data_IF_790735029141
#
_entry.id   IF_790735029141
#
_cell.length_a   1.000
_cell.length_b   1.000
_cell.length_c   1.000
_cell.angle_alpha   90.00
_cell.angle_beta   90.00
_cell.angle_gamma   90.00
#
_symmetry.space_group_name_H-M   'P 1'
#
loop_
_entity.id
_entity.type
_entity.pdbx_description
1 polymer ?
#
# COMPACT_ATOMS: atom_id res chain seq x y z
N UNK A 1 -10.14 -8.71 -25.57
CA UNK A 1 -8.93 -8.56 -24.22
C UNK A 1 -7.70 -8.15 -25.30
N UNK A 2 -7.00 -7.61 -25.19
CA UNK A 2 -5.36 -7.30 -26.11
C UNK A 2 -4.34 -8.06 -25.11
N UNK A 3 -3.12 -8.19 -25.56
CA UNK A 3 -2.26 -8.45 -24.92
C UNK A 3 -1.92 -8.14 -23.72
N UNK A 4 -2.05 -6.19 -23.69
CA UNK A 4 -1.60 -5.69 -22.76
C UNK A 4 -2.79 -5.88 -21.61
N UNK A 5 -3.97 -6.17 -21.75
CA UNK A 5 -5.02 -6.22 -20.48
C UNK A 5 -4.79 -7.73 -20.37
N UNK A 6 -4.04 -8.96 -20.66
CA UNK A 6 -3.87 -9.61 -20.33
C UNK A 6 -1.89 -9.71 -19.14
N UNK A 7 -1.59 -8.75 -19.55
CA UNK A 7 -0.41 -8.55 -18.49
C UNK A 7 -0.56 -7.97 -17.44
N UNK A 8 -1.37 -7.20 -17.48
CA UNK A 8 -1.96 -6.20 -16.47
C UNK A 8 -2.60 -7.20 -15.98
N UNK A 9 -3.96 -7.86 -16.27
CA UNK A 9 -4.90 -9.46 -14.91
C UNK A 9 -3.77 -9.65 -14.16
N UNK A 10 -2.34 -10.52 -14.93
CA UNK A 10 -1.46 -11.46 -14.46
C UNK A 10 -0.67 -10.02 -13.01
N UNK A 11 -0.16 -9.11 -13.59
CA UNK A 11 0.42 -8.45 -12.89
C UNK A 11 -0.28 -7.75 -11.61
N UNK A 12 -1.85 -8.10 -11.42
CA UNK A 12 -2.55 -7.75 -10.79
C UNK A 12 -2.36 -8.25 -8.63
N UNK A 13 -1.88 -9.60 -8.82
CA UNK A 13 -1.62 -10.34 -7.50
C UNK A 13 -0.10 -9.62 -7.29
N UNK A 14 0.77 -9.30 -7.99
CA UNK A 14 1.68 -8.50 -8.12
C UNK A 14 1.93 -7.31 -7.10
N UNK A 15 1.10 -6.86 -7.85
CA UNK A 15 0.73 -5.26 -7.53
C UNK A 15 0.05 -5.11 -5.73
N UNK A 16 -0.96 -6.14 -5.73
CA UNK A 16 -1.04 -6.47 -3.86
C UNK A 16 -0.20 -6.44 -3.34
N UNK A 17 0.70 -7.66 -3.64
CA UNK A 17 2.05 -8.00 -2.93
C UNK A 17 2.55 -6.70 -2.49
N UNK A 18 2.77 -5.81 -3.33
CA UNK A 18 3.86 -5.04 -3.39
C UNK A 18 3.58 -3.71 -2.49
N UNK A 19 1.98 -3.39 -2.67
CA UNK A 19 1.21 -2.73 -1.54
C UNK A 19 0.89 -3.32 -0.47
N UNK A 20 0.80 -4.49 0.18
CA UNK A 20 1.11 -5.22 1.65
C UNK A 20 2.18 -5.00 1.99
N UNK A 21 3.81 -5.34 1.17
CA UNK A 21 4.93 -4.57 1.38
C UNK A 21 4.86 -3.26 1.85
N UNK A 22 4.78 -2.28 1.71
CA UNK A 22 4.38 -1.19 2.12
C UNK A 22 4.04 -0.91 3.04
N UNK A 23 2.96 -1.63 3.11
CA UNK A 23 1.89 -1.51 4.60
C UNK A 23 2.95 -1.93 5.87
N UNK A 24 3.59 -3.28 5.44
CA UNK A 24 4.50 -4.16 6.57
C UNK A 24 5.68 -3.14 6.56
N UNK A 25 6.59 -2.35 5.82
CA UNK A 25 7.44 -1.30 5.62
C UNK A 25 6.97 -0.56 6.96
N UNK A 26 6.24 0.10 6.78
CA UNK A 26 6.07 1.47 7.56
C UNK A 26 5.28 0.98 8.97
N UNK A 27 4.89 0.11 9.25
CA UNK A 27 4.35 -0.61 10.24
C UNK A 27 6.20 -1.22 11.20
N UNK A 28 6.64 -1.63 10.61
CA UNK A 28 8.29 -1.74 11.13
C UNK A 28 8.65 -0.42 11.83
N UNK A 29 8.58 0.34 10.72
CA UNK A 29 9.29 1.74 11.26
C UNK A 29 8.57 2.46 12.33
N UNK A 30 6.80 1.69 12.26
CA UNK A 30 6.12 2.74 13.59
C UNK A 30 6.59 1.75 14.53
N UNK A 31 7.01 0.77 14.71
CA UNK A 31 7.69 -0.32 15.87
C UNK A 31 8.76 -0.10 16.19
N UNK A 32 9.63 0.51 15.85
CA UNK A 32 11.04 0.65 15.60
C UNK A 32 10.45 2.40 16.71
N UNK A 33 10.09 3.01 16.27
CA UNK A 33 9.89 4.54 17.22
C UNK A 33 8.97 4.87 18.32
N UNK A 34 7.97 4.17 17.94
CA UNK A 34 6.86 4.15 19.20
C UNK A 34 6.86 2.75 19.67
N UNK A 35 7.02 2.53 21.02
CA UNK A 35 7.10 1.74 22.04
C UNK A 35 5.38 1.14 22.11
N UNK A 36 4.71 0.29 22.27
CA UNK A 36 3.71 -0.24 22.23
C UNK A 36 2.50 0.33 21.67
N UNK A 37 2.92 0.91 20.46
CA UNK A 37 2.05 0.70 19.81
C UNK A 37 0.71 0.60 19.07
N UNK A 38 -0.42 0.53 19.11
CA UNK A 38 -1.80 0.10 18.51
C UNK A 38 -1.43 -0.55 16.72
N UNK A 39 -1.28 -1.80 16.85
CA UNK A 39 -0.96 -2.52 15.80
C UNK A 39 -1.93 -2.32 14.74
N UNK A 40 -3.19 -2.26 15.34
CA UNK A 40 -4.46 -2.14 14.12
C UNK A 40 -4.77 -0.82 13.49
N UNK A 41 -4.72 0.01 14.59
CA UNK A 41 -4.80 1.61 14.59
C UNK A 41 -4.19 1.78 13.45
N UNK A 42 -2.01 1.61 13.53
CA UNK A 42 -1.74 1.72 12.80
C UNK A 42 -1.67 1.44 11.78
N UNK A 43 -1.48 0.25 11.62
CA UNK A 43 -2.18 -0.80 9.90
C UNK A 43 -3.19 0.57 9.10
N UNK A 44 -4.27 0.70 10.09
CA UNK A 44 -5.57 1.30 9.42
C UNK A 44 -4.97 2.82 8.47
N UNK A 45 -4.42 3.81 9.40
CA UNK A 45 -3.82 4.92 9.21
C UNK A 45 -2.98 5.04 8.11
N UNK A 46 -1.77 3.56 7.98
CA UNK A 46 -0.99 3.99 6.68
C UNK A 46 -1.62 3.12 5.54
N UNK A 47 -2.50 2.23 5.61
CA UNK A 47 -3.28 2.28 4.69
C UNK A 47 -4.44 3.32 3.40
N UNK A 48 -4.82 4.16 5.02
CA UNK A 48 -5.88 5.71 3.94
C UNK A 48 -4.79 6.68 3.97
N UNK A 49 -3.08 6.71 4.28
CA UNK A 49 -2.36 7.05 3.55
C UNK A 49 -2.20 6.87 2.26
N UNK A 50 -1.77 5.36 2.14
CA UNK A 50 -1.65 4.70 0.75
C UNK A 50 -2.62 5.32 -0.29
N UNK A 51 -3.83 5.12 0.08
CA UNK A 51 -5.27 5.41 -0.41
C UNK A 51 -4.77 7.07 -0.62
N UNK A 52 -4.56 7.76 0.43
CA UNK A 52 -4.83 9.38 -0.19
C UNK A 52 -3.68 9.75 -1.59
N UNK A 53 -2.59 8.88 -1.02
CA UNK A 53 -1.17 8.92 -2.20
C UNK A 53 -1.54 8.50 -3.64
N UNK A 54 -2.48 7.63 -3.67
CA UNK A 54 -2.59 7.33 -4.83
C UNK A 54 -4.02 8.13 -5.56
N UNK A 55 -4.88 8.86 -4.70
CA UNK A 55 -5.44 9.82 -5.07
C UNK A 55 -4.87 10.81 -5.43
N UNK A 56 -3.85 11.62 -5.07
CA UNK A 56 -3.28 12.60 -5.16
C UNK A 56 -2.23 12.23 -6.39
N UNK A 57 -1.53 11.27 -7.15
CA UNK A 57 -1.33 10.69 -8.04
C UNK A 57 -2.06 11.01 -9.02
N UNK A 58 -3.41 10.53 -9.23
CA UNK A 58 -4.40 10.37 -10.48
C UNK A 58 -4.74 12.19 -10.40
N UNK A 59 -4.69 12.88 -9.16
CA UNK A 59 -4.86 14.60 -9.28
C UNK A 59 -4.28 15.37 -9.81
N UNK A 60 -2.75 14.63 -9.94
CA UNK A 60 -1.71 15.28 -10.37
C UNK A 60 -1.07 15.17 -11.84
N UNK A 61 -2.01 14.05 -12.32
CA UNK A 61 -1.80 13.40 -13.68
C UNK A 61 -3.20 13.50 -14.95
#
# INVERSE_FOLDING_TARGET
MTAQDKELEQLHDTIVSDVNSLVEKYMDIVGWDVPEYDEVEAKQKILAIIKKSINKIEEDN
#
